data_IF_772503433069
#
_entry.id   IF_772503433069
#
_cell.length_a   1.000
_cell.length_b   1.000
_cell.length_c   1.000
_cell.angle_alpha   90.00
_cell.angle_beta   90.00
_cell.angle_gamma   90.00
#
_symmetry.space_group_name_H-M   'P 1'
#
loop_
_entity.id
_entity.type
_entity.pdbx_description
1 polymer ?
#
# COMPACT_ATOMS: atom_id res chain seq x y z
N UNK A 1 -6.30 -9.51 -19.51
CA UNK A 1 -5.67 -9.15 -17.96
C UNK A 1 -4.81 -7.38 -17.75
N UNK A 2 -5.76 -6.78 -17.21
CA UNK A 2 -5.45 -5.34 -16.79
C UNK A 2 -4.35 -5.19 -15.66
N UNK A 3 -4.60 -6.38 -14.58
CA UNK A 3 -4.24 -5.88 -13.14
C UNK A 3 -3.14 -5.83 -12.47
N UNK A 4 -1.98 -6.68 -13.37
CA UNK A 4 -0.87 -7.02 -13.25
C UNK A 4 -0.01 -5.69 -13.74
N UNK A 5 -0.07 -5.18 -14.46
CA UNK A 5 0.82 -3.50 -15.02
C UNK A 5 -0.03 -2.59 -14.33
N UNK A 6 -1.49 -2.70 -13.94
CA UNK A 6 -1.84 -1.33 -13.04
C UNK A 6 -1.19 -1.52 -11.73
N UNK A 7 -1.04 -2.59 -11.19
CA UNK A 7 -0.84 -3.03 -9.37
C UNK A 7 0.99 -2.95 -9.95
N UNK A 8 1.64 -2.49 -10.88
CA UNK A 8 3.15 -2.30 -10.78
C UNK A 8 3.40 -0.77 -10.75
N UNK A 9 2.23 -0.43 -11.91
CA UNK A 9 2.48 1.26 -11.52
C UNK A 9 2.03 1.85 -10.25
N UNK A 10 0.45 1.36 -9.79
CA UNK A 10 0.18 1.91 -8.09
C UNK A 10 1.65 1.69 -7.32
N UNK A 11 2.17 0.53 -7.21
CA UNK A 11 3.46 0.02 -6.33
C UNK A 11 4.23 1.46 -6.39
N UNK A 12 4.82 1.65 -7.68
CA UNK A 12 5.73 3.03 -8.04
C UNK A 12 5.03 3.86 -7.85
N UNK A 13 3.51 4.40 -7.92
CA UNK A 13 3.12 5.34 -7.17
C UNK A 13 3.23 5.65 -5.69
N UNK A 14 3.08 4.81 -5.46
CA UNK A 14 3.16 4.40 -3.73
C UNK A 14 4.43 4.59 -3.09
N UNK A 15 5.35 3.97 -3.44
CA UNK A 15 7.05 4.13 -3.54
C UNK A 15 7.46 5.44 -3.41
N UNK A 16 6.76 6.49 -4.34
CA UNK A 16 7.57 7.62 -4.87
C UNK A 16 7.08 8.54 -3.76
N UNK A 17 5.08 8.14 -3.77
CA UNK A 17 4.44 9.41 -2.65
C UNK A 17 4.98 9.33 -1.40
N UNK A 18 5.32 8.24 -0.84
CA UNK A 18 5.72 7.90 0.25
C UNK A 18 7.05 7.12 0.50
N UNK A 19 7.96 8.25 0.29
CA UNK A 19 9.37 7.74 0.45
C UNK A 19 9.88 7.30 1.22
N UNK A 20 11.22 6.55 2.24
CA UNK A 20 11.13 5.83 3.08
C UNK A 20 11.62 6.78 4.48
N UNK A 21 12.23 8.41 3.70
CA UNK A 21 12.74 9.50 4.48
C UNK A 21 11.98 10.42 4.96
N UNK A 22 10.44 10.59 4.62
CA UNK A 22 9.52 11.53 4.96
C UNK A 22 8.05 10.99 5.59
N UNK A 23 7.87 11.52 6.74
CA UNK A 23 6.80 11.46 7.32
C UNK A 23 6.52 10.14 8.25
N UNK A 24 5.45 10.36 9.17
CA UNK A 24 4.58 9.22 9.77
C UNK A 24 4.44 7.92 8.95
N UNK A 25 4.68 7.85 8.23
CA UNK A 25 4.08 6.67 6.82
C UNK A 25 5.16 6.95 6.08
N UNK A 26 5.27 5.35 6.08
CA UNK A 26 7.11 5.05 5.38
C UNK A 26 6.64 3.58 4.30
N UNK A 27 6.92 3.49 3.18
CA UNK A 27 6.69 2.22 2.13
C UNK A 27 7.43 2.03 2.51
N UNK A 28 8.23 0.45 2.92
CA UNK A 28 9.36 -0.19 3.49
C UNK A 28 9.34 -1.31 2.17
N UNK A 29 8.31 -1.97 1.96
CA UNK A 29 7.99 -2.57 0.55
C UNK A 29 6.95 -2.68 -0.20
N UNK A 30 7.09 -2.97 -1.16
CA UNK A 30 5.83 -2.67 -1.49
C UNK A 30 6.14 -3.95 -3.35
N UNK A 31 5.15 -4.97 -3.32
CA UNK A 31 5.28 -5.94 -4.46
C UNK A 31 3.52 -6.09 -4.89
N UNK A 32 3.47 -7.09 -5.52
CA UNK A 32 2.32 -7.25 -6.59
C UNK A 32 1.43 -7.78 -5.40
N UNK A 33 1.48 -8.91 -4.70
CA UNK A 33 1.15 -9.81 -3.79
C UNK A 33 1.61 -9.35 -2.39
N UNK A 34 1.82 -8.43 -1.46
CA UNK A 34 2.22 -7.91 -0.34
C UNK A 34 2.67 -6.31 -0.50
N UNK A 35 2.72 -5.59 0.87
CA UNK A 35 2.26 -4.37 0.88
C UNK A 35 3.17 -4.09 2.71
N UNK A 36 3.99 -3.90 2.90
CA UNK A 36 5.35 -3.61 3.97
C UNK A 36 5.08 -2.11 3.87
N UNK A 37 4.38 -1.50 5.31
CA UNK A 37 4.76 -0.42 5.70
C UNK A 37 4.70 -0.29 7.08
N UNK A 38 5.66 0.64 7.37
CA UNK A 38 5.67 1.59 9.13
C UNK A 38 5.40 2.72 8.90
N UNK A 39 4.48 2.67 10.15
CA UNK A 39 3.74 4.07 10.82
C UNK A 39 4.67 4.53 11.94
N UNK A 40 5.05 5.62 12.08
CA UNK A 40 5.59 6.29 13.46
C UNK A 40 4.69 7.23 14.17
N UNK A 41 4.54 6.65 15.05
CA UNK A 41 3.43 7.37 16.12
C UNK A 41 4.50 8.76 16.45
N UNK A 42 3.40 9.53 16.75
CA UNK A 42 3.81 10.97 17.99
C UNK A 42 4.78 10.57 18.76
N UNK A 43 4.79 9.83 19.61
CA UNK A 43 5.42 9.31 20.35
C UNK A 43 6.82 8.55 20.26
N UNK A 44 7.23 8.23 18.73
CA UNK A 44 8.25 7.77 17.90
C UNK A 44 8.14 6.16 17.68
N UNK A 45 6.91 5.93 18.83
CA UNK A 45 6.47 3.91 18.95
C UNK A 45 6.57 3.96 17.27
N UNK A 46 7.21 2.99 16.45
CA UNK A 46 7.10 2.47 15.40
C UNK A 46 5.98 0.99 14.97
N UNK A 47 5.14 1.40 14.52
CA UNK A 47 4.42 0.07 13.67
C UNK A 47 4.48 -0.43 12.19
N UNK A 48 4.96 -1.80 12.32
CA UNK A 48 4.96 -2.29 11.30
C UNK A 48 4.05 -3.37 10.73
N UNK A 49 3.26 -2.81 9.57
CA UNK A 49 2.29 -3.52 9.16
C UNK A 49 2.44 -4.32 7.65
N UNK A 50 2.21 -5.55 7.39
CA UNK A 50 2.24 -6.10 6.61
C UNK A 50 1.53 -6.97 6.12
N UNK A 51 0.50 -6.26 5.23
CA UNK A 51 -0.48 -6.37 3.75
C UNK A 51 -0.22 -7.31 2.76
N UNK A 52 -1.36 -8.12 2.86
CA UNK A 52 -1.24 -8.85 1.77
C UNK A 52 -2.30 -8.58 0.67
N UNK A 53 -2.07 -8.20 -0.75
CA UNK A 53 -3.11 -7.88 -1.55
C UNK A 53 -3.54 -9.12 -2.61
N UNK A 54 -4.69 -9.61 -2.20
CA UNK A 54 -5.54 -10.50 -2.97
C UNK A 54 -6.27 -9.63 -3.67
N UNK A 55 -6.44 -10.22 -4.80
CA UNK A 55 -7.01 -10.15 -5.70
C UNK A 55 -8.91 -10.52 -5.40
N UNK A 56 -9.19 -9.82 -4.68
CA UNK A 56 -10.75 -9.93 -4.07
C UNK A 56 -11.12 -8.42 -4.27
N UNK A 57 -10.83 -7.90 -5.68
CA UNK A 57 -11.88 -6.34 -5.99
C UNK A 57 -13.39 -7.08 -6.06
N UNK A 58 -14.36 -7.27 -5.40
CA UNK A 58 -15.70 -6.91 -5.37
C UNK A 58 -15.20 -5.09 -5.91
N UNK A 59 -15.09 -4.93 -6.45
CA UNK A 59 -16.36 -3.78 -7.23
C UNK A 59 -17.62 -3.34 -7.28
N UNK A 60 -17.99 -4.40 -6.20
CA UNK A 60 -20.03 -4.45 -6.25
C UNK A 60 -20.43 -3.82 -5.21
N UNK A 61 -19.38 -3.20 -4.17
CA UNK A 61 -20.02 -2.36 -3.57
C UNK A 61 -20.52 -1.07 -3.15
N UNK A 62 -20.18 -0.38 -4.24
CA UNK A 62 -20.36 0.32 -5.34
C UNK A 62 -21.87 0.83 -6.04
N UNK A 63 -22.55 0.03 -6.25
CA UNK A 63 -23.91 0.18 -6.61
C UNK A 63 -24.63 -0.64 -5.84
N UNK A 64 -25.06 0.41 -4.48
CA UNK A 64 -26.43 0.14 -3.80
C UNK A 64 -26.90 1.67 -3.57
N UNK A 65 -27.34 2.11 -4.43
CA UNK A 65 -28.59 3.13 -3.57
C UNK A 65 -29.48 3.63 -5.30
#
# INVERSE_FOLDING_TARGET
>A
MACLLRLKEDIKFLENTFSKKAGHFQIVSASVDEVACRFIGKNGESVIINANITQNLNYASCVKS
#
